data_IF_615758875776
#
_entry.id   IF_615758875776
#
_cell.length_a   1.000
_cell.length_b   1.000
_cell.length_c   1.000
_cell.angle_alpha   90.00
_cell.angle_beta   90.00
_cell.angle_gamma   90.00
#
_symmetry.space_group_name_H-M   'P 1'
#
loop_
_entity.id
_entity.type
_entity.pdbx_description
1 polymer ?
#
# COMPACT_ATOMS: atom_id res chain seq x y z
N UNK A 1 33.11 -17.18 15.33
CA UNK A 1 33.04 -18.01 16.33
C UNK A 1 32.42 -16.76 17.86
N UNK A 2 31.79 -17.37 18.64
CA UNK A 2 30.45 -18.65 18.17
C UNK A 2 29.24 -18.72 18.59
N UNK A 3 28.40 -18.71 17.87
CA UNK A 3 26.59 -19.32 18.10
C UNK A 3 26.56 -20.57 18.60
N UNK A 4 27.07 -21.02 19.61
CA UNK A 4 26.15 -22.68 19.91
C UNK A 4 25.92 -22.67 20.99
N UNK A 5 24.90 -22.37 21.91
CA UNK A 5 24.64 -22.75 23.37
C UNK A 5 23.22 -21.73 23.77
N UNK A 6 21.96 -21.47 22.54
CA UNK A 6 20.93 -21.12 23.38
C UNK A 6 19.87 -21.87 23.65
N UNK A 7 19.52 -23.29 22.88
CA UNK A 7 18.69 -23.74 22.24
C UNK A 7 18.33 -25.19 23.21
N UNK A 8 19.29 -25.36 24.08
CA UNK A 8 19.36 -26.81 25.10
C UNK A 8 18.55 -26.40 26.44
N UNK A 9 18.35 -25.35 27.02
CA UNK A 9 18.51 -25.10 28.32
C UNK A 9 16.80 -24.44 28.53
N UNK A 10 16.11 -24.88 27.55
CA UNK A 10 14.72 -24.27 27.48
C UNK A 10 13.60 -25.88 27.47
N UNK A 11 14.35 -26.60 27.33
CA UNK A 11 13.62 -28.21 26.88
C UNK A 11 13.39 -28.80 28.34
N UNK A 12 14.71 -28.70 29.06
CA UNK A 12 14.69 -29.90 30.84
C UNK A 12 14.32 -29.12 31.74
N UNK A 13 14.29 -27.81 31.90
CA UNK A 13 13.39 -26.97 33.16
C UNK A 13 11.98 -27.39 33.36
N UNK A 14 11.34 -27.36 32.67
CA UNK A 14 9.88 -26.81 32.35
C UNK A 14 8.85 -28.22 32.60
N UNK A 15 9.27 -29.60 32.64
CA UNK A 15 8.62 -30.86 32.27
C UNK A 15 9.05 -31.88 34.21
N UNK A 16 9.71 -31.31 34.77
CA UNK A 16 10.16 -31.83 35.74
C UNK A 16 8.62 -31.65 37.24
N UNK A 17 8.24 -30.09 36.86
CA UNK A 17 7.77 -29.60 37.98
C UNK A 17 5.67 -30.02 37.96
N UNK A 18 5.39 -30.70 36.66
CA UNK A 18 4.04 -30.85 36.87
C UNK A 18 3.55 -32.73 37.00
N UNK A 19 4.25 -33.19 37.44
CA UNK A 19 4.27 -34.82 37.63
C UNK A 19 3.72 -35.45 38.84
N UNK A 20 4.00 -34.21 40.34
CA UNK A 20 3.71 -34.19 41.26
C UNK A 20 2.38 -34.42 41.82
N UNK A 21 1.15 -34.09 41.61
CA UNK A 21 -0.10 -33.75 41.73
C UNK A 21 -1.17 -34.71 41.12
N UNK A 22 -1.05 -35.68 40.78
CA UNK A 22 -1.73 -36.43 40.37
C UNK A 22 -2.17 -37.95 41.11
N UNK A 23 -2.41 -37.65 42.07
CA UNK A 23 -3.34 -38.88 42.97
C UNK A 23 -4.49 -38.46 43.65
N UNK A 24 -5.47 -37.97 43.41
CA UNK A 24 -6.83 -38.46 44.12
C UNK A 24 -8.11 -37.55 43.45
N UNK A 25 -8.93 -38.35 43.57
CA UNK A 25 -10.72 -38.08 43.21
C UNK A 25 -10.96 -37.72 40.94
N UNK A 26 -12.04 -38.93 41.17
CA UNK A 26 -12.72 -39.23 40.17
C UNK A 26 -13.88 -38.34 40.01
N UNK A 27 -13.72 -37.18 40.17
CA UNK A 27 -14.91 -36.40 39.67
C UNK A 27 -15.02 -34.98 39.09
N UNK A 28 -14.14 -34.34 38.55
CA UNK A 28 -14.00 -33.55 37.72
C UNK A 28 -13.09 -32.96 36.32
N UNK A 29 -13.32 -34.48 35.45
CA UNK A 29 -13.03 -34.58 34.35
C UNK A 29 -13.03 -33.24 33.01
N UNK A 30 -14.92 -32.42 33.36
CA UNK A 30 -14.64 -31.82 32.19
C UNK A 30 -14.28 -30.68 32.92
N UNK A 31 -13.89 -30.17 33.86
CA UNK A 31 -13.57 -28.80 34.03
C UNK A 31 -12.02 -28.79 33.75
N UNK A 32 -11.33 -29.52 34.17
CA UNK A 32 -10.15 -29.51 33.63
C UNK A 32 -9.36 -29.22 32.10
N UNK A 33 -10.21 -29.82 31.24
CA UNK A 33 -10.17 -29.71 29.87
C UNK A 33 -9.96 -28.05 29.24
N UNK A 34 -11.08 -27.65 29.93
CA UNK A 34 -11.25 -26.02 29.43
C UNK A 34 -10.29 -25.20 30.22
N UNK A 35 -10.00 -25.49 31.49
CA UNK A 35 -9.17 -24.50 31.89
C UNK A 35 -7.65 -24.35 31.79
N UNK A 36 -7.08 -25.84 30.89
CA UNK A 36 -5.67 -26.24 30.58
C UNK A 36 -5.89 -25.65 28.97
N UNK A 37 -7.35 -25.42 28.17
CA UNK A 37 -7.16 -24.56 26.96
C UNK A 37 -7.24 -23.56 26.57
N UNK A 38 -8.10 -23.01 28.06
CA UNK A 38 -8.06 -21.00 28.74
C UNK A 38 -6.33 -20.81 29.10
N UNK A 39 -5.85 -21.68 29.22
CA UNK A 39 -4.54 -21.19 30.13
C UNK A 39 -3.14 -21.39 28.49
N UNK A 40 -3.40 -22.67 27.60
CA UNK A 40 -2.55 -22.33 26.61
C UNK A 40 -2.86 -21.30 25.79
N UNK A 41 -4.16 -20.98 25.74
CA UNK A 41 -4.54 -19.51 24.78
C UNK A 41 -3.83 -18.34 25.36
N UNK A 42 -4.09 -18.37 26.88
CA UNK A 42 -3.56 -16.83 27.23
C UNK A 42 -2.13 -16.60 26.89
N UNK A 43 -1.22 -18.02 27.52
CA UNK A 43 0.14 -18.17 27.32
C UNK A 43 0.82 -17.64 25.61
N UNK A 44 -0.17 -18.65 24.63
CA UNK A 44 0.26 -18.14 23.40
C UNK A 44 0.24 -16.46 23.33
N UNK A 45 -1.13 -15.78 23.47
CA UNK A 45 -1.07 -14.37 23.54
C UNK A 45 0.18 -13.57 24.65
N UNK A 46 0.59 -14.17 25.63
CA UNK A 46 1.69 -13.64 26.31
C UNK A 46 3.16 -13.45 25.80
N UNK A 47 2.96 -14.56 24.59
CA UNK A 47 4.95 -14.40 24.40
C UNK A 47 4.75 -14.09 22.83
N UNK A 48 3.60 -13.18 22.24
CA UNK A 48 3.99 -12.44 21.12
C UNK A 48 4.54 -11.57 21.30
N UNK A 49 5.73 -11.53 20.41
CA UNK A 49 6.48 -10.40 20.37
C UNK A 49 5.52 -9.27 19.60
N UNK A 50 5.69 -8.14 20.90
CA UNK A 50 4.33 -7.26 20.15
C UNK A 50 4.66 -6.48 18.79
N UNK A 51 5.77 -7.07 18.28
CA UNK A 51 6.40 -6.24 16.85
C UNK A 51 6.18 -7.08 15.76
N UNK A 52 5.57 -8.14 16.35
CA UNK A 52 5.65 -9.48 15.42
C UNK A 52 4.34 -9.68 14.32
N UNK A 53 4.37 -9.18 12.74
CA UNK A 53 3.31 -9.33 12.06
C UNK A 53 3.06 -11.15 12.06
N UNK A 54 1.67 -10.82 11.97
CA UNK A 54 1.32 -12.06 11.51
C UNK A 54 1.78 -12.89 10.20
N UNK A 55 2.11 -14.11 9.97
CA UNK A 55 2.69 -14.57 9.00
C UNK A 55 1.95 -14.33 7.47
N UNK A 56 0.13 -14.06 7.43
CA UNK A 56 -0.99 -14.38 6.52
C UNK A 56 -0.49 -13.00 6.21
N UNK A 57 -0.55 -12.51 7.31
CA UNK A 57 -0.56 -10.73 6.62
C UNK A 57 0.69 -10.25 6.47
N UNK A 58 2.07 -10.89 6.93
CA UNK A 58 2.87 -10.11 5.86
C UNK A 58 3.51 -10.90 4.75
N UNK A 59 3.23 -12.10 3.92
CA UNK A 59 2.84 -12.03 2.80
C UNK A 59 2.04 -11.67 2.14
N UNK A 60 0.98 -11.41 2.63
CA UNK A 60 -0.11 -10.54 1.79
C UNK A 60 0.19 -9.20 1.65
N UNK A 61 1.11 -8.24 2.87
CA UNK A 61 0.81 -7.10 2.89
C UNK A 61 2.65 -6.83 1.48
N UNK A 62 2.85 -7.66 1.67
CA UNK A 62 4.25 -7.45 0.77
C UNK A 62 3.96 -8.08 -0.74
N UNK A 63 2.52 -8.37 -1.23
CA UNK A 63 2.57 -9.22 -2.31
C UNK A 63 1.85 -7.53 -2.96
N UNK A 64 1.11 -7.94 -4.17
CA UNK A 64 0.00 -7.05 -5.19
C UNK A 64 -1.30 -6.10 -4.13
N UNK A 65 -1.12 -6.75 -2.73
CA UNK A 65 -2.29 -6.09 -2.16
C UNK A 65 -2.44 -4.87 -2.01
N UNK A 66 -3.35 -4.01 -2.13
CA UNK A 66 -3.66 -2.46 -1.97
C UNK A 66 -3.61 -1.85 -3.35
N UNK A 67 -3.47 -3.31 -4.24
CA UNK A 67 -3.23 -2.35 -6.08
C UNK A 67 -5.02 -2.26 -6.52
N UNK A 68 -5.40 -1.77 -7.23
CA UNK A 68 -6.45 -1.19 -7.82
C UNK A 68 -6.02 -2.35 -9.40
N UNK A 69 -4.82 -2.47 -9.70
CA UNK A 69 -4.42 -2.73 -10.93
C UNK A 69 -4.28 -2.64 -12.19
N UNK A 70 -4.32 -2.98 -13.19
CA UNK A 70 -3.83 -2.52 -14.65
C UNK A 70 -2.76 -2.98 -15.19
N UNK A 71 -2.04 -2.66 -16.17
CA UNK A 71 -1.08 -3.22 -16.90
C UNK A 71 0.47 -2.44 -16.00
N UNK A 72 0.78 -3.05 -15.25
CA UNK A 72 2.15 -2.49 -14.92
C UNK A 72 3.44 -2.43 -15.20
N UNK A 73 3.57 -2.81 -16.69
CA UNK A 73 4.28 -2.23 -17.61
C UNK A 73 5.73 -3.87 -17.45
N UNK A 74 6.74 -2.67 -18.54
CA UNK A 74 8.41 -3.86 -18.79
C UNK A 74 9.09 -2.52 -18.85
N UNK A 75 10.55 -2.92 -18.81
CA UNK A 75 11.17 -1.54 -19.29
C UNK A 75 11.04 -1.35 -21.20
N UNK A 76 10.82 -2.38 -21.78
CA UNK A 76 10.33 -2.18 -23.34
C UNK A 76 8.59 -1.56 -23.58
N UNK A 77 8.12 -1.47 -22.00
CA UNK A 77 7.01 -0.98 -22.45
C UNK A 77 6.68 -0.28 -21.09
N UNK A 78 7.24 0.50 -20.81
CA UNK A 78 6.92 1.69 -19.77
C UNK A 78 5.32 2.30 -19.11
N UNK A 79 4.99 1.93 -18.44
CA UNK A 79 3.60 2.49 -17.47
C UNK A 79 3.65 3.67 -17.11
N UNK A 80 2.72 4.47 -17.11
CA UNK A 80 2.53 5.63 -15.92
C UNK A 80 1.64 4.54 -15.14
N UNK A 81 2.07 4.75 -13.57
CA UNK A 81 2.22 4.40 -12.18
C UNK A 81 1.33 5.63 -11.70
N UNK A 82 -0.23 5.39 -11.25
CA UNK A 82 -0.89 6.03 -10.25
C UNK A 82 -1.12 5.26 -8.88
N UNK A 83 -0.55 6.50 -7.80
CA UNK A 83 -0.18 5.58 -6.63
C UNK A 83 -0.93 6.57 -5.36
N UNK A 84 -1.76 6.56 -4.49
CA UNK A 84 -2.44 7.22 -3.50
C UNK A 84 -1.83 6.15 -2.11
N UNK A 85 -2.79 6.88 -1.09
CA UNK A 85 -2.22 6.72 0.27
C UNK A 85 -2.57 5.05 0.48
N UNK A 86 -3.99 5.06 0.65
CA UNK A 86 -4.85 3.74 0.79
C UNK A 86 -6.00 3.77 0.55
N UNK A 87 -6.74 2.52 0.11
CA UNK A 87 -8.16 2.63 -0.34
C UNK A 87 -8.81 3.50 0.49
N UNK A 88 -9.40 4.47 -0.09
CA UNK A 88 -11.63 4.56 0.76
C UNK A 88 -12.38 3.63 1.18
N UNK A 89 -12.87 4.05 1.99
CA UNK A 89 -13.60 2.59 2.90
C UNK A 89 -13.36 2.29 3.86
N UNK A 90 -14.85 1.83 5.04
CA UNK A 90 -14.80 0.74 6.27
C UNK A 90 -14.20 -0.54 5.78
N UNK A 91 -13.38 -0.83 6.20
CA UNK A 91 -13.75 -2.08 6.19
C UNK A 91 -13.86 -3.04 7.70
N UNK A 92 -14.18 -4.06 7.50
CA UNK A 92 -14.36 -4.82 9.20
C UNK A 92 -12.81 -5.55 9.18
N UNK A 93 -12.56 -6.33 10.21
CA UNK A 93 -11.65 -7.20 10.58
C UNK A 93 -11.47 -8.98 9.52
N UNK A 94 -12.66 -9.44 9.34
CA UNK A 94 -13.59 -10.26 8.40
C UNK A 94 -13.13 -9.66 7.00
N UNK A 95 -13.83 -8.41 6.80
CA UNK A 95 -13.03 -8.40 5.55
C UNK A 95 -11.78 -8.44 5.10
N UNK A 96 -10.56 -7.78 6.43
CA UNK A 96 -9.67 -7.78 5.80
C UNK A 96 -9.17 -9.22 6.10
N UNK A 97 -9.87 -10.24 6.59
CA UNK A 97 -9.19 -11.03 6.92
C UNK A 97 -9.87 -12.20 5.25
N UNK A 98 -10.81 -11.89 5.19
CA UNK A 98 -11.18 -12.70 4.03
C UNK A 98 -10.02 -11.96 2.40
N UNK A 99 -10.06 -10.82 2.24
CA UNK A 99 -9.03 -10.22 1.56
C UNK A 99 -7.36 -10.71 1.77
N UNK A 100 -7.09 -11.46 2.97
CA UNK A 100 -5.50 -11.53 2.90
C UNK A 100 -5.55 -13.28 2.20
N UNK A 101 -6.83 -13.91 2.33
CA UNK A 101 -6.79 -14.97 2.06
C UNK A 101 -6.63 -14.87 0.13
N UNK A 102 -7.05 -14.28 -0.40
CA UNK A 102 -6.95 -14.07 -2.02
C UNK A 102 -5.22 -14.83 -2.38
N UNK A 103 -4.84 -14.66 -3.45
CA UNK A 103 -3.49 -15.01 -4.37
C UNK A 103 -3.53 -13.27 -5.07
N UNK A 104 -2.49 -12.65 -4.25
CA UNK A 104 -2.06 -11.33 -4.50
C UNK A 104 -0.62 -11.35 -5.20
N UNK A 105 -0.14 -12.46 -5.77
CA UNK A 105 1.15 -13.13 -5.96
C UNK A 105 1.44 -11.64 -7.48
N UNK A 106 0.78 -11.61 -8.52
CA UNK A 106 0.59 -10.93 -9.17
C UNK A 106 -0.26 -9.41 -9.14
N UNK A 107 -0.17 -8.65 -9.91
CA UNK A 107 -0.76 -7.18 -10.28
C UNK A 107 -2.15 -8.12 -10.64
N UNK A 108 -3.39 -7.41 -10.21
CA UNK A 108 -4.81 -7.39 -10.32
C UNK A 108 -4.77 -6.92 -12.05
N UNK A 109 -5.33 -7.33 -12.93
CA UNK A 109 -5.87 -7.32 -14.45
C UNK A 109 -6.44 -4.94 -14.00
N UNK A 110 -6.97 -5.04 -13.28
CA UNK A 110 -7.93 -3.92 -13.03
C UNK A 110 -9.30 -3.78 -13.22
N UNK A 111 -9.74 -3.12 -13.93
CA UNK A 111 -11.36 -2.91 -13.75
C UNK A 111 -11.80 -3.22 -14.99
N UNK A 112 -13.25 -4.13 -14.85
CA UNK A 112 -13.75 -5.11 -16.04
C UNK A 112 -14.03 -4.04 -17.12
N UNK A 113 -14.28 -2.74 -16.86
CA UNK A 113 -15.02 -1.84 -17.55
C UNK A 113 -14.29 -0.19 -17.71
N UNK A 114 -13.80 0.36 -18.55
CA UNK A 114 -13.53 1.86 -18.40
C UNK A 114 -14.92 2.72 -18.01
N UNK A 115 -15.61 2.23 -17.85
CA UNK A 115 -16.80 3.32 -17.65
C UNK A 115 -16.67 2.89 -15.63
N UNK A 116 -16.26 1.78 -14.88
CA UNK A 116 -15.69 1.81 -13.93
C UNK A 116 -14.93 3.35 -13.41
N UNK A 117 -14.09 3.33 -13.98
CA UNK A 117 -13.54 4.80 -13.91
C UNK A 117 -14.12 6.02 -13.23
N UNK A 118 -15.06 6.03 -14.05
CA UNK A 118 -15.72 7.03 -14.45
C UNK A 118 -16.68 7.22 -12.81
N UNK A 119 -17.24 6.28 -12.44
CA UNK A 119 -17.90 5.29 -10.97
C UNK A 119 -17.16 6.68 -9.83
N UNK A 120 -16.14 6.29 -9.53
CA UNK A 120 -15.63 6.47 -8.27
C UNK A 120 -14.60 8.04 -8.28
N UNK A 121 -15.37 9.04 -7.84
CA UNK A 121 -14.43 10.97 -7.95
C UNK A 121 -12.98 10.29 -7.58
N UNK A 122 -12.20 9.92 -7.30
CA UNK A 122 -11.11 9.57 -7.19
C UNK A 122 -10.49 9.20 -8.69
N UNK A 123 -10.57 8.34 -9.22
CA UNK A 123 -10.53 8.12 -10.34
C UNK A 123 -10.75 9.06 -11.45
N UNK A 124 -11.97 9.89 -11.28
CA UNK A 124 -12.72 10.57 -12.10
C UNK A 124 -12.04 11.65 -12.55
N UNK A 125 -11.11 12.24 -11.17
CA UNK A 125 -10.06 13.14 -10.99
C UNK A 125 -9.21 12.99 -11.84
N UNK A 126 -8.64 11.57 -11.51
CA UNK A 126 -7.19 10.78 -12.30
C UNK A 126 -7.75 10.89 -13.61
N UNK A 127 -8.52 10.49 -14.57
CA UNK A 127 -8.81 10.65 -15.43
C UNK A 127 -8.57 11.94 -16.15
N UNK A 128 -8.83 12.90 -15.80
CA UNK A 128 -8.75 14.91 -16.11
C UNK A 128 -7.36 14.86 -16.52
N UNK A 129 -6.28 14.25 -15.26
CA UNK A 129 -4.59 15.00 -14.64
C UNK A 129 -4.10 13.72 -16.23
N UNK A 130 -4.72 12.43 -16.32
CA UNK A 130 -3.85 11.81 -17.37
C UNK A 130 -4.38 11.90 -18.64
N UNK A 131 -5.49 12.80 -19.15
CA UNK A 131 -5.59 13.05 -20.58
C UNK A 131 -5.24 14.42 -20.38
N UNK A 132 -4.76 15.55 -19.51
CA UNK A 132 -3.95 16.53 -19.40
C UNK A 132 -2.55 16.22 -19.62
N UNK A 133 -2.07 15.13 -19.21
CA UNK A 133 -0.58 14.51 -19.22
C UNK A 133 -0.84 13.92 -20.77
N UNK A 134 -1.64 13.50 -21.26
CA UNK A 134 -1.64 12.96 -22.90
C UNK A 134 -1.70 14.01 -23.76
N UNK A 135 -1.65 15.25 -23.32
CA UNK A 135 -1.63 16.15 -24.05
C UNK A 135 -3.27 17.02 -24.80
N UNK A 136 -3.95 16.38 -23.78
CA UNK A 136 -5.83 16.31 -24.57
C UNK A 136 -6.17 17.60 -23.11
N UNK A 137 -7.08 18.24 -23.81
CA UNK A 137 -7.72 19.23 -22.61
C UNK A 137 -8.47 18.55 -21.40
N UNK A 138 -8.48 19.01 -20.34
CA UNK A 138 -8.86 18.33 -19.40
C UNK A 138 -10.72 17.81 -19.76
N UNK A 139 -11.42 18.78 -20.29
CA UNK A 139 -12.79 18.25 -20.71
C UNK A 139 -13.05 17.42 -21.53
N UNK A 140 -11.51 16.58 -22.07
CA UNK A 140 -12.01 15.73 -22.69
C UNK A 140 -11.47 14.34 -22.09
N UNK A 141 -11.65 14.17 -20.76
CA UNK A 141 -11.20 13.16 -20.18
C UNK A 141 -11.92 11.60 -20.14
N UNK A 142 -13.49 12.17 -20.86
CA UNK A 142 -14.66 10.89 -21.33
C UNK A 142 -13.78 9.98 -22.13
N UNK A 143 -13.37 11.23 -23.52
CA UNK A 143 -12.85 10.07 -24.55
C UNK A 143 -11.83 10.09 -24.10
N UNK A 144 -10.55 10.28 -23.63
CA UNK A 144 -9.38 9.78 -22.84
C UNK A 144 -9.83 8.33 -22.39
N UNK A 145 -10.70 8.28 -21.38
CA UNK A 145 -11.00 7.49 -20.93
C UNK A 145 -11.33 6.10 -21.42
N UNK A 146 -11.92 6.66 -22.95
CA UNK A 146 -13.10 5.36 -23.11
C UNK A 146 -11.84 4.79 -24.29
N UNK A 147 -10.91 5.38 -24.42
CA UNK A 147 -10.06 5.12 -25.89
C UNK A 147 -8.90 4.53 -25.41
N UNK A 148 -8.07 5.21 -24.17
CA UNK A 148 -7.13 4.74 -23.53
C UNK A 148 -6.99 3.45 -21.97
N UNK A 149 -8.16 3.61 -21.85
CA UNK A 149 -8.99 2.56 -20.90
C UNK A 149 -8.13 2.22 -19.36
N UNK A 150 -7.52 3.63 -18.99
CA UNK A 150 -6.70 3.52 -18.09
C UNK A 150 -7.23 2.36 -16.95
N UNK A 151 -5.86 1.89 -16.63
CA UNK A 151 -6.37 0.70 -15.18
C UNK A 151 -7.76 -0.68 -15.71
N UNK A 152 -7.78 -0.96 -16.36
CA UNK A 152 -8.87 -1.74 -17.16
C UNK A 152 -8.36 -2.64 -17.73
N UNK A 153 -9.07 -3.84 -17.43
CA UNK A 153 -8.83 -5.62 -17.88
C UNK A 153 -8.13 -5.19 -19.71
N UNK A 154 -7.42 -5.86 -19.87
CA UNK A 154 -6.93 -5.94 -21.55
C UNK A 154 -6.51 -4.96 -22.32
N UNK A 155 -6.16 -3.76 -21.26
CA UNK A 155 -5.47 -2.33 -21.59
C UNK A 155 -4.37 -2.60 -21.21
N UNK A 156 -3.00 -1.17 -21.28
CA UNK A 156 -1.67 -1.25 -21.42
C UNK A 156 -1.29 0.21 -21.00
N UNK A 157 -0.37 0.37 -20.50
CA UNK A 157 0.28 1.63 -20.24
C UNK A 157 0.27 2.32 -19.00
N UNK A 158 -0.60 1.32 -18.20
CA UNK A 158 -1.40 2.46 -16.62
C UNK A 158 -1.42 1.21 -15.89
N UNK A 159 -1.08 1.59 -14.22
CA UNK A 159 -1.33 0.99 -13.38
C UNK A 159 -1.94 1.70 -12.43
N UNK A 160 -2.47 1.17 -11.59
CA UNK A 160 -2.54 1.72 -10.28
C UNK A 160 -2.75 1.12 -8.28
N UNK A 161 -2.07 1.45 -7.70
CA UNK A 161 -1.82 1.13 -6.52
C UNK A 161 -1.86 2.11 -5.25
N UNK A 162 -1.31 1.89 -3.79
CA UNK A 162 -1.30 2.44 -3.17
C UNK A 162 -0.29 2.09 -1.98
N UNK A 163 0.73 3.08 -1.29
CA UNK A 163 1.38 2.84 -0.23
C UNK A 163 0.67 1.60 0.64
N UNK A 164 -0.94 1.96 1.04
CA UNK A 164 -0.43 0.83 2.52
C UNK A 164 -1.29 -0.24 1.84
N UNK A 165 -1.86 -1.22 1.96
CA UNK A 165 -2.51 -1.97 1.38
C UNK A 165 -4.19 -2.24 2.13
N UNK A 166 -4.26 -1.58 3.45
CA UNK A 166 -5.26 -1.62 4.41
C UNK A 166 -5.80 -0.46 3.71
N UNK A 167 -7.45 -0.93 3.74
CA UNK A 167 -8.44 -0.12 3.45
C UNK A 167 -8.71 0.36 4.68
N UNK A 168 -9.32 2.71 4.64
CA UNK A 168 -10.07 2.99 5.67
C UNK A 168 -10.42 3.94 5.45
N UNK A 169 -11.40 4.25 6.11
CA UNK A 169 -12.68 5.35 5.68
C UNK A 169 -11.85 7.14 5.62
N UNK A 170 -10.15 7.02 6.21
CA UNK A 170 -9.55 8.26 6.16
C UNK A 170 -7.55 8.10 6.43
N UNK A 171 -7.19 9.00 6.34
CA UNK A 171 -5.79 8.38 6.94
C UNK A 171 -5.54 8.56 8.07
N UNK A 172 -6.63 9.14 9.31
CA UNK A 172 -6.76 9.04 10.24
C UNK A 172 -5.29 7.84 11.21
N UNK A 173 -4.43 8.40 11.89
CA UNK A 173 -3.94 7.84 12.62
C UNK A 173 -4.23 6.56 13.90
N UNK A 174 -5.56 7.16 14.22
CA UNK A 174 -6.50 6.63 15.63
C UNK A 174 -7.31 5.63 14.93
N UNK A 175 -7.64 5.45 13.51
CA UNK A 175 -8.56 4.56 12.83
C UNK A 175 -7.94 3.61 13.05
N UNK A 176 -7.61 2.52 14.26
CA UNK A 176 -7.56 1.04 14.20
C UNK A 176 -8.47 0.18 14.59
N UNK A 177 -9.38 -1.02 13.89
CA UNK A 177 -9.93 -1.45 14.44
C UNK A 177 -9.21 -2.43 15.55
N UNK A 178 -9.99 -2.80 17.05
CA UNK A 178 -9.78 -3.29 17.82
C UNK A 178 -9.22 -4.70 17.23
N UNK A 179 -9.86 -5.80 16.30
CA UNK A 179 -9.53 -7.28 16.23
C UNK A 179 -8.45 -7.01 14.60
N UNK A 180 -7.97 -5.93 14.31
CA UNK A 180 -6.92 -5.78 13.45
C UNK A 180 -5.66 -6.26 14.29
N UNK A 181 -5.30 -6.30 15.42
CA UNK A 181 -4.68 -7.13 16.04
C UNK A 181 -4.29 -8.38 15.81
N UNK A 182 -5.97 -8.88 15.87
CA UNK A 182 -5.69 -10.53 15.61
C UNK A 182 -5.22 -10.83 13.87
N UNK A 183 -5.97 -10.44 13.54
CA UNK A 183 -5.50 -10.18 11.92
C UNK A 183 -4.03 -9.66 11.56
N UNK A 184 -3.40 -9.16 11.93
CA UNK A 184 -2.33 -8.23 11.65
C UNK A 184 -1.30 -8.20 12.17
N UNK A 185 -1.69 -8.55 13.58
CA UNK A 185 -0.50 -8.64 14.92
C UNK A 185 0.51 -7.13 15.28
N UNK A 186 -0.35 -6.01 14.73
CA UNK A 186 -0.38 -5.09 15.44
C UNK A 186 -1.38 -4.61 16.02
N UNK A 187 -1.11 -4.15 17.35
CA UNK A 187 -2.05 -3.20 18.04
C UNK A 187 -2.70 -1.75 17.86
N UNK A 188 -1.48 -1.39 16.97
CA UNK A 188 -1.73 0.20 16.16
C UNK A 188 -1.85 0.32 15.24
N UNK A 189 -2.35 1.06 14.48
CA UNK A 189 -2.15 1.89 13.11
C UNK A 189 -0.72 2.15 12.65
N UNK A 190 0.08 3.03 14.21
CA UNK A 190 1.37 3.56 13.71
C UNK A 190 2.30 2.13 13.54
N UNK A 191 1.87 1.41 14.54
CA UNK A 191 3.23 -0.12 14.16
C UNK A 191 2.99 -0.67 12.94
N UNK A 192 1.79 -1.03 12.07
CA UNK A 192 1.34 -1.03 10.70
C UNK A 192 1.94 -0.24 9.61
N UNK A 193 1.92 0.70 9.91
CA UNK A 193 2.70 1.64 8.96
C UNK A 193 4.64 1.85 9.31
N UNK A 194 4.79 1.54 9.99
CA UNK A 194 6.05 1.61 10.37
C UNK A 194 6.54 -0.06 9.85
N UNK A 195 6.07 -0.79 9.80
CA UNK A 195 6.13 -2.45 9.29
C UNK A 195 6.06 -1.99 7.68
N UNK A 196 4.92 -1.46 7.16
CA UNK A 196 4.54 -1.29 5.77
C UNK A 196 6.07 -0.42 5.29
N UNK A 197 6.72 0.50 6.02
CA UNK A 197 7.81 1.32 5.94
C UNK A 197 9.28 0.71 5.50
N UNK A 198 9.22 -0.06 6.66
CA UNK A 198 10.73 -1.35 6.53
C UNK A 198 10.33 -2.41 5.94
N UNK A 199 9.03 -3.27 5.03
CA UNK A 199 8.71 -4.58 4.66
C UNK A 199 8.22 -3.97 3.25
N UNK A 200 6.91 -3.31 3.25
CA UNK A 200 6.62 -3.47 2.14
C UNK A 200 7.30 -2.38 1.24
N UNK A 201 7.30 -0.90 1.61
CA UNK A 201 8.73 -0.27 0.50
C UNK A 201 9.54 -0.46 -0.23
N UNK A 202 10.27 -1.76 0.50
CA UNK A 202 11.25 -2.03 -0.42
C UNK A 202 10.87 -3.11 -1.55
N UNK A 203 9.66 -3.64 -1.63
CA UNK A 203 9.01 -4.38 -2.71
C UNK A 203 8.39 -3.46 -3.23
N UNK A 204 8.02 -2.41 -3.28
CA UNK A 204 7.30 -1.26 -4.08
C UNK A 204 9.17 -0.81 -4.98
N UNK A 205 9.96 -0.62 -4.47
CA UNK A 205 11.42 -0.42 -5.01
C UNK A 205 11.44 -1.24 -6.46
N UNK A 206 11.37 -2.31 -5.82
CA UNK A 206 11.82 -3.85 -6.48
C UNK A 206 10.05 -3.94 -7.55
N UNK A 207 9.70 -3.75 -7.75
CA UNK A 207 8.13 -3.66 -8.33
C UNK A 207 9.08 -2.36 -9.67
N UNK A 208 9.31 -1.58 -8.85
CA UNK A 208 9.33 -0.16 -9.93
C UNK A 208 10.63 -0.15 -10.44
N UNK A 209 11.47 -0.52 -10.04
CA UNK A 209 12.85 -1.19 -10.69
C UNK A 209 12.75 -2.28 -12.04
N UNK A 210 12.13 -3.27 -11.29
CA UNK A 210 11.76 -4.27 -12.69
C UNK A 210 10.96 -3.95 -13.95
N UNK A 211 10.01 -3.03 -13.60
CA UNK A 211 8.67 -2.63 -14.28
C UNK A 211 9.09 -1.35 -15.40
N UNK A 212 10.07 -0.33 -14.97
CA UNK A 212 10.97 0.74 -14.86
C UNK A 212 9.80 1.77 -15.25
N UNK A 213 8.68 2.08 -14.80
CA UNK A 213 7.68 2.75 -15.04
C UNK A 213 8.25 4.24 -15.45
N UNK A 214 7.52 5.14 -16.35
CA UNK A 214 8.32 6.37 -17.39
C UNK A 214 7.42 7.08 -16.40
N UNK A 215 7.00 6.83 -15.20
CA UNK A 215 5.94 8.09 -14.84
C UNK A 215 5.27 7.18 -13.50
N UNK A 216 5.60 7.80 -12.41
CA UNK A 216 5.09 7.32 -10.65
C UNK A 216 4.39 8.56 -10.21
N UNK A 217 2.82 8.81 -10.40
CA UNK A 217 2.24 9.70 -9.68
C UNK A 217 1.39 9.51 -8.23
N UNK A 218 2.15 10.46 -7.37
CA UNK A 218 1.86 10.40 -6.41
C UNK A 218 0.86 11.32 -6.11
N UNK A 219 -0.18 10.81 -5.30
CA UNK A 219 -1.33 11.44 -4.68
C UNK A 219 -1.26 11.96 -3.26
N UNK A 220 -0.59 13.05 -2.62
CA UNK A 220 -0.67 13.11 -1.26
C UNK A 220 0.51 13.69 -0.63
N UNK A 221 0.56 15.02 -1.00
CA UNK A 221 1.82 15.73 -0.46
C UNK A 221 2.27 15.77 1.05
N UNK A 222 1.22 15.57 1.92
CA UNK A 222 1.59 15.01 3.36
C UNK A 222 2.16 13.78 3.47
N UNK A 223 2.26 12.93 2.55
CA UNK A 223 2.84 11.62 2.29
C UNK A 223 4.48 11.64 1.46
N UNK A 224 4.91 12.85 1.10
CA UNK A 224 6.42 13.00 0.51
C UNK A 224 7.07 12.13 1.15
N UNK A 225 7.31 12.24 2.05
CA UNK A 225 8.09 11.20 3.00
C UNK A 225 8.01 9.50 2.26
N UNK A 226 7.02 9.34 2.64
CA UNK A 226 6.53 8.03 2.61
C UNK A 226 6.70 7.67 0.92
N UNK A 227 6.33 8.37 -0.13
CA UNK A 227 6.91 8.08 -1.38
C UNK A 227 7.97 8.13 -1.57
N UNK A 228 8.63 9.28 -1.40
CA UNK A 228 10.23 9.38 -1.19
C UNK A 228 10.94 7.79 -0.81
N UNK A 229 10.57 7.64 0.51
CA UNK A 229 10.71 6.18 0.69
C UNK A 229 10.42 5.04 0.09
N UNK A 230 9.43 4.74 -0.72
CA UNK A 230 9.04 3.68 -1.56
C UNK A 230 9.18 3.61 -2.97
N UNK A 231 9.96 4.62 -3.42
CA UNK A 231 10.12 4.57 -5.24
C UNK A 231 11.65 5.25 -5.32
N UNK A 232 12.23 5.72 -4.15
CA UNK A 232 13.75 6.06 -4.23
C UNK A 232 14.55 5.60 -3.16
N UNK A 233 15.62 5.67 -3.65
CA UNK A 233 16.64 5.03 -3.05
C UNK A 233 17.09 6.57 -1.83
N UNK A 234 17.90 5.89 -0.97
CA UNK A 234 17.90 6.99 0.01
C UNK A 234 18.64 8.42 -0.43
N UNK A 235 18.82 9.66 0.36
CA UNK A 235 19.24 10.85 -0.23
C UNK A 235 18.79 11.63 -1.21
N UNK A 236 17.73 11.10 -2.03
CA UNK A 236 17.36 11.90 -3.01
C UNK A 236 16.35 13.01 -2.88
N UNK A 237 16.81 14.64 -3.10
CA UNK A 237 16.19 15.64 -2.57
C UNK A 237 15.16 15.71 -3.85
N UNK A 238 13.78 15.93 -3.77
CA UNK A 238 13.02 16.33 -4.33
C UNK A 238 12.89 18.04 -5.28
N UNK A 239 12.98 18.18 -6.04
CA UNK A 239 12.54 19.47 -7.16
C UNK A 239 11.21 19.78 -6.59
N UNK A 240 10.78 21.41 -6.66
CA UNK A 240 9.92 21.64 -6.41
C UNK A 240 9.47 22.91 -7.46
N UNK A 241 8.47 23.51 -8.31
CA UNK A 241 8.28 24.64 -8.71
C UNK A 241 8.18 25.45 -8.56
N UNK A 242 8.45 26.64 -8.26
CA UNK A 242 8.60 28.06 -7.58
C UNK A 242 7.95 29.18 -9.07
N UNK A 243 7.27 29.83 -8.58
CA UNK A 243 6.37 29.90 -7.80
C UNK A 243 5.14 28.39 -7.98
N UNK A 244 4.54 28.11 -7.14
CA UNK A 244 3.75 27.06 -7.19
C UNK A 244 2.43 27.32 -7.87
N UNK A 245 2.24 26.50 -8.77
CA UNK A 245 0.88 26.23 -9.71
C UNK A 245 -0.79 26.71 -9.37
N UNK A 246 -0.96 27.58 -9.29
CA UNK A 246 -1.98 28.01 -8.70
C UNK A 246 -2.17 27.90 -6.58
N UNK A 247 -0.78 28.39 -6.41
CA UNK A 247 -0.82 28.03 -4.90
C UNK A 247 -0.52 26.99 -4.98
N UNK A 248 -0.48 25.69 -5.37
CA UNK A 248 -0.19 24.35 -5.15
C UNK A 248 0.74 23.59 -5.28
N UNK A 249 1.70 23.16 -4.68
CA UNK A 249 3.02 22.91 -4.96
C UNK A 249 2.72 21.59 -5.54
N UNK A 250 3.85 21.28 -6.66
CA UNK A 250 4.50 20.17 -7.24
C UNK A 250 5.71 19.88 -6.93
N UNK A 251 6.11 18.16 -6.38
CA UNK A 251 7.62 18.01 -6.23
C UNK A 251 7.54 17.20 -7.28
N UNK A 252 9.09 17.17 -7.77
CA UNK A 252 9.72 16.08 -8.65
C UNK A 252 10.91 15.75 -8.17
N UNK A 253 11.28 14.23 -9.02
CA UNK A 253 12.70 13.75 -9.32
C UNK A 253 12.89 12.53 -9.93
N UNK A 254 13.70 11.80 -10.43
CA UNK A 254 13.94 11.43 -10.95
C UNK A 254 15.03 10.13 -10.89
N UNK A 255 14.70 8.88 -10.55
CA UNK A 255 14.67 7.99 -10.12
C UNK A 255 16.13 7.51 -10.72
N UNK A 256 17.32 6.45 -10.07
CA UNK A 256 18.10 5.68 -10.58
C UNK A 256 17.57 4.90 -11.20
N UNK A 257 16.53 4.29 -11.98
CA UNK A 257 16.10 3.49 -13.21
C UNK A 257 15.58 4.73 -14.35
N UNK A 258 15.86 5.65 -14.03
CA UNK A 258 14.94 6.82 -14.87
C UNK A 258 13.89 7.04 -15.00
N UNK A 259 12.94 6.44 -13.89
CA UNK A 259 11.89 6.52 -13.80
C UNK A 259 11.17 8.29 -12.97
N UNK A 260 10.64 8.79 -13.73
CA UNK A 260 9.90 10.33 -13.29
C UNK A 260 9.22 9.94 -11.93
N UNK A 261 9.03 10.90 -10.59
CA UNK A 261 8.45 10.51 -9.45
C UNK A 261 8.16 11.68 -9.35
N UNK A 262 6.58 11.97 -9.40
CA UNK A 262 5.72 13.53 -9.24
C UNK A 262 4.89 13.21 -8.32
N UNK A 263 4.94 13.93 -7.20
CA UNK A 263 4.01 13.79 -6.13
C UNK A 263 3.21 15.36 -5.96
N UNK A 264 1.90 14.81 -5.91
CA UNK A 264 0.97 16.56 -6.06
C UNK A 264 -0.12 16.32 -4.73
N UNK A 265 -0.68 17.58 -5.08
CA UNK A 265 -1.97 17.34 -3.75
C UNK A 265 -3.01 16.24 -4.15
N UNK A 266 -3.79 15.51 -2.94
CA UNK A 266 -4.96 15.10 -3.27
C UNK A 266 -5.57 15.70 -3.91
N UNK A 267 -6.80 14.76 -4.82
CA UNK A 267 -7.73 15.36 -5.79
C UNK A 267 -8.72 15.54 -5.57
N UNK A 268 -9.29 14.82 -4.44
CA UNK A 268 -10.75 15.20 -3.84
C UNK A 268 -11.05 16.02 -2.55
N UNK A 269 -9.89 16.31 -2.32
CA UNK A 269 -10.17 16.89 -0.56
C UNK A 269 -10.14 18.86 -1.53
N UNK A 270 -11.14 19.39 -0.31
CA UNK A 270 -11.55 21.22 -0.47
C UNK A 270 -10.05 21.45 -0.19
N UNK A 271 -8.85 21.31 -0.08
CA UNK A 271 -7.69 21.56 -0.07
C UNK A 271 -6.73 21.60 -1.50
N UNK A 272 -7.42 20.72 -2.15
CA UNK A 272 -6.43 19.61 -3.34
C UNK A 272 -6.56 20.40 -4.53
N UNK A 273 -6.25 19.65 -4.78
CA UNK A 273 -6.12 19.82 -6.71
C UNK A 273 -7.12 19.50 -7.21
N UNK A 274 -8.65 19.89 -7.35
CA UNK A 274 -9.57 19.47 -7.92
C UNK A 274 -10.23 20.34 -8.49
N UNK A 275 -9.66 21.76 -8.85
CA UNK A 275 -10.68 22.66 -10.12
C UNK A 275 -9.92 21.89 -11.40
N UNK A 276 -10.95 22.18 -12.33
CA UNK A 276 -10.37 21.64 -14.11
C UNK A 276 -9.08 22.23 -14.69
N UNK A 277 -9.30 23.94 -14.13
CA UNK A 277 -7.95 24.86 -14.76
C UNK A 277 -6.37 24.48 -14.24
N UNK A 278 -6.59 24.17 -12.88
CA UNK A 278 -5.30 23.88 -12.05
C UNK A 278 -4.94 22.09 -12.55
N UNK A 279 -5.86 21.19 -12.44
CA UNK A 279 -5.56 19.91 -13.24
C UNK A 279 -5.07 19.94 -14.78
N UNK A 280 -5.15 20.66 -15.37
CA UNK A 280 -4.81 21.32 -16.68
C UNK A 280 -3.44 21.90 -16.75
N UNK A 281 -2.91 23.11 -15.86
CA UNK A 281 -1.90 23.20 -15.96
C UNK A 281 -0.84 22.10 -15.06
N UNK A 282 -1.34 21.62 -14.40
CA UNK A 282 -0.18 20.21 -13.53
C UNK A 282 -0.02 19.01 -14.54
N UNK A 283 -1.01 18.73 -15.08
CA UNK A 283 -0.64 17.92 -16.17
C UNK A 283 0.29 18.35 -17.55
N UNK A 284 -0.26 19.69 -18.00
CA UNK A 284 0.83 19.91 -18.80
C UNK A 284 2.08 20.08 -17.95
N UNK A 285 2.39 20.52 -17.26
CA UNK A 285 4.04 20.68 -16.37
C UNK A 285 4.62 19.16 -16.28
N UNK A 286 3.80 18.34 -15.96
CA UNK A 286 4.36 16.86 -15.69
C UNK A 286 4.48 16.36 -16.94
N UNK A 287 4.07 16.55 -18.19
CA UNK A 287 4.19 15.78 -19.22
C UNK A 287 5.38 17.16 -20.25
N UNK A 288 5.67 18.44 -19.76
CA UNK A 288 6.70 18.56 -20.02
C UNK A 288 7.98 18.19 -19.23
N UNK A 289 7.81 17.83 -17.53
CA UNK A 289 8.86 16.93 -16.82
C UNK A 289 9.51 15.84 -17.74
N UNK A 290 7.92 15.05 -18.41
CA UNK A 290 8.11 13.61 -18.84
C UNK A 290 9.21 13.76 -19.79
N UNK A 291 8.82 14.96 -20.67
CA UNK A 291 9.63 15.25 -22.08
C UNK A 291 11.32 15.58 -21.33
N UNK A 292 11.75 16.34 -20.99
CA UNK A 292 12.44 17.16 -20.43
C UNK A 292 13.67 15.92 -19.71
N UNK A 293 13.01 14.80 -19.33
CA UNK A 293 14.04 13.64 -18.60
C UNK A 293 13.71 12.28 -19.44
N UNK A 294 13.16 12.25 -20.92
CA UNK A 294 13.16 11.11 -21.38
C UNK A 294 12.13 10.18 -21.20
N UNK A 295 11.05 10.34 -20.41
CA UNK A 295 10.12 9.78 -19.98
C UNK A 295 8.53 9.85 -20.69
N UNK A 296 8.61 10.25 -22.37
CA UNK A 296 7.76 9.73 -22.99
C UNK A 296 7.36 8.48 -23.32
#
# INVERSE_FOLDING_TARGET
MPFRNCARDILTGGLANCWSMSQNSRSHVLGFLTSRMICSWNCFKKCRNPMAANPIFETWAKSYSGCDGGDIGSPERRAIWLCGIEWGGARTAEDLQAEMQRDESRPREGYDHASHNLAYIFNWQAMKLLSAISGTQVSGYRDFCAQAQPFTQGSSGYFKMNLYPIAFKDTNQTRWHENYADATGFEKKSDYIDWCKKHRFPQMRQWAATAQPKLILCLGKNYRGDFKQAFHDDNVTFNYDDPPIDGLDLWWSVNSDGTLVVIIPFMVNRNGLTRNSSIQKFGDRIAQLMEQHGCR
#
